data_IF_911412965775
#
_entry.id   IF_911412965775
#
_cell.length_a   1.000
_cell.length_b   1.000
_cell.length_c   1.000
_cell.angle_alpha   90.00
_cell.angle_beta   90.00
_cell.angle_gamma   90.00
#
_symmetry.space_group_name_H-M   'P 1'
#
loop_
_entity.id
_entity.type
_entity.pdbx_description
1 polymer ?
#
# COMPACT_ATOMS: atom_id res chain seq x y z
N UNK A 1 19.90 7.66 -3.39
CA UNK A 1 18.29 7.09 -3.80
C UNK A 1 17.22 7.18 -2.77
N UNK A 2 15.82 7.96 -2.98
CA UNK A 2 15.13 7.96 -1.68
C UNK A 2 14.18 6.48 -1.92
N UNK A 3 13.65 5.91 -0.73
CA UNK A 3 13.20 4.52 -1.08
C UNK A 3 11.87 5.09 -0.87
N UNK A 4 10.61 4.38 -1.25
CA UNK A 4 9.91 4.62 -0.66
C UNK A 4 8.76 2.82 -0.87
N UNK A 5 7.98 2.29 -0.26
CA UNK A 5 7.09 1.26 -0.43
C UNK A 5 6.01 1.37 -1.22
N UNK A 6 6.09 0.77 -2.22
CA UNK A 6 4.40 1.10 -2.71
C UNK A 6 3.62 -0.27 -2.59
N UNK A 7 2.41 0.10 -2.33
CA UNK A 7 1.51 -1.19 -2.35
C UNK A 7 0.53 -0.65 -2.91
N UNK A 8 -0.20 -1.97 -3.50
CA UNK A 8 -1.67 -1.81 -4.17
C UNK A 8 -2.11 -3.05 -3.98
N UNK A 9 -3.86 -2.96 -4.27
CA UNK A 9 -4.78 -3.58 -4.05
C UNK A 9 -5.64 -3.55 -5.37
N UNK A 10 -6.16 -4.42 -5.80
CA UNK A 10 -6.61 -4.80 -7.37
C UNK A 10 -7.78 -5.80 -7.06
N UNK A 11 -8.75 -5.41 -7.44
CA UNK A 11 -9.81 -6.67 -8.07
C UNK A 11 -9.45 -7.01 -9.66
N UNK A 12 -9.64 -5.74 -10.32
CA UNK A 12 -9.58 -6.18 -12.29
C UNK A 12 -8.60 -5.08 -12.97
N UNK A 13 -7.92 -5.25 -11.93
CA UNK A 13 -6.25 -4.68 -12.54
C UNK A 13 -5.80 -3.04 -12.25
N UNK A 14 -6.99 -2.07 -12.05
CA UNK A 14 -7.17 -1.31 -12.33
C UNK A 14 -5.81 -0.41 -11.25
N UNK A 15 -6.05 -0.74 -10.04
CA UNK A 15 -4.68 -0.19 -9.05
C UNK A 15 -3.77 -0.81 -9.19
N UNK A 16 -3.36 -1.60 -10.26
CA UNK A 16 -2.25 -1.89 -10.40
C UNK A 16 -1.21 -1.49 -11.45
N UNK A 17 -2.01 -0.94 -12.34
CA UNK A 17 -1.65 -0.40 -13.54
C UNK A 17 -1.44 1.00 -13.10
N UNK A 18 -1.93 1.68 -12.25
CA UNK A 18 -1.93 2.96 -11.27
C UNK A 18 -0.36 2.82 -10.73
N UNK A 19 -0.43 1.73 -9.57
CA UNK A 19 0.94 1.74 -9.29
C UNK A 19 2.47 1.42 -9.93
N UNK A 20 2.04 0.70 -11.32
CA UNK A 20 3.14 0.51 -12.38
C UNK A 20 3.49 1.80 -12.60
N UNK A 21 2.34 2.74 -13.50
CA UNK A 21 2.70 4.19 -13.67
C UNK A 21 3.59 4.68 -12.50
N UNK A 22 3.04 4.65 -11.13
CA UNK A 22 3.84 5.18 -10.43
C UNK A 22 5.42 4.83 -10.11
N UNK A 23 5.50 3.28 -10.57
CA UNK A 23 6.90 3.02 -10.32
C UNK A 23 7.90 3.41 -11.41
N UNK A 24 7.02 3.39 -12.53
CA UNK A 24 8.06 3.90 -13.49
C UNK A 24 8.47 5.69 -13.68
N UNK A 25 7.15 6.33 -13.02
CA UNK A 25 7.65 7.22 -12.56
C UNK A 25 8.51 7.56 -11.56
N UNK A 26 8.56 7.06 -10.19
CA UNK A 26 9.75 6.93 -9.66
C UNK A 26 10.79 6.90 -10.00
N UNK A 27 11.11 6.27 -11.13
CA UNK A 27 12.26 5.74 -11.03
C UNK A 27 13.08 6.80 -12.08
N UNK A 28 11.91 7.78 -12.93
CA UNK A 28 12.27 8.51 -14.06
C UNK A 28 12.99 9.80 -12.75
N UNK A 29 12.07 9.99 -11.42
CA UNK A 29 12.32 11.21 -10.92
C UNK A 29 13.58 11.25 -9.73
N UNK A 30 14.25 9.57 -9.68
CA UNK A 30 15.11 9.39 -9.05
C UNK A 30 14.99 9.14 -7.70
N UNK A 31 14.00 8.31 -7.47
CA UNK A 31 13.33 7.88 -6.32
C UNK A 31 13.06 6.18 -7.03
N UNK A 32 13.18 5.15 -6.03
CA UNK A 32 13.59 3.88 -5.98
C UNK A 32 12.04 3.41 -5.16
N UNK A 33 11.03 2.75 -5.88
CA UNK A 33 9.84 2.67 -5.21
C UNK A 33 10.04 0.77 -5.27
N UNK A 34 9.70 0.20 -4.06
CA UNK A 34 9.30 -1.00 -3.83
C UNK A 34 7.62 -1.54 -3.91
N UNK A 35 7.30 -2.08 -5.28
CA UNK A 35 5.97 -2.79 -5.25
C UNK A 35 5.90 -3.65 -5.20
N UNK A 36 5.26 -4.45 -4.53
CA UNK A 36 4.19 -5.07 -3.99
C UNK A 36 2.57 -5.18 -3.72
N UNK A 37 2.11 -6.12 -4.18
CA UNK A 37 0.37 -6.49 -3.92
C UNK A 37 0.65 -6.41 -2.31
N UNK A 38 -0.60 -6.07 -1.88
CA UNK A 38 -0.94 -5.48 -0.33
C UNK A 38 -1.13 -7.05 0.25
N UNK A 39 -1.75 -8.18 -0.62
CA UNK A 39 -1.52 -9.42 -0.07
C UNK A 39 -0.56 -10.31 0.19
N UNK A 40 0.97 -10.04 -0.72
CA UNK A 40 1.84 -10.44 -0.02
C UNK A 40 2.70 -10.24 1.34
N UNK A 41 2.06 -10.37 2.18
CA UNK A 41 2.29 -9.63 3.18
C UNK A 41 3.62 -10.38 4.11
N UNK A 42 4.04 -11.46 3.39
CA UNK A 42 5.45 -11.85 3.55
C UNK A 42 6.34 -10.60 2.97
N UNK A 43 6.10 -10.30 1.86
CA UNK A 43 7.06 -9.70 1.09
C UNK A 43 7.46 -8.03 1.35
N UNK A 44 6.82 -7.47 2.48
CA UNK A 44 7.03 -6.22 3.29
C UNK A 44 6.40 -6.55 4.90
N UNK A 45 7.41 -5.19 5.38
CA UNK A 45 6.54 -5.26 7.00
C UNK A 45 6.39 -3.98 7.22
N UNK A 46 4.89 -3.76 6.89
CA UNK A 46 4.48 -1.93 7.65
C UNK A 46 5.17 -1.76 9.29
N UNK A 47 5.22 -2.63 10.01
CA UNK A 47 5.49 -2.49 11.44
C UNK A 47 7.01 -1.95 11.57
N UNK A 48 7.90 -2.96 11.11
CA UNK A 48 9.67 -2.45 10.42
C UNK A 48 9.74 -0.93 9.59
N UNK A 49 9.05 -0.60 8.84
CA UNK A 49 9.45 0.32 7.77
C UNK A 49 9.22 1.43 8.34
N UNK A 50 10.47 2.07 7.76
CA UNK A 50 10.96 3.66 8.08
C UNK A 50 11.08 4.71 6.84
N UNK A 51 10.72 4.11 5.75
CA UNK A 51 10.39 5.02 4.35
C UNK A 51 8.78 5.13 3.93
N UNK A 52 8.79 6.33 3.34
CA UNK A 52 7.53 6.20 2.98
C UNK A 52 6.30 5.07 2.18
N UNK A 53 5.40 4.77 2.17
CA UNK A 53 4.32 3.88 1.95
C UNK A 53 3.44 4.57 1.38
N UNK A 54 3.72 4.37 0.14
CA UNK A 54 1.81 4.54 -0.69
C UNK A 54 1.52 3.39 -1.15
N UNK A 55 -0.04 3.79 -0.72
CA UNK A 55 -0.80 2.47 -1.52
C UNK A 55 -2.01 3.15 -2.19
N UNK A 56 -2.16 2.26 -3.00
CA UNK A 56 -3.08 2.43 -4.02
C UNK A 56 -4.10 1.30 -4.26
N UNK A 57 -5.29 1.72 -3.40
CA UNK A 57 -6.60 0.78 -3.64
C UNK A 57 -7.70 1.02 -4.61
N UNK A 58 -8.39 0.08 -5.32
CA UNK A 58 -9.61 -0.02 -6.23
C UNK A 58 -10.47 -0.29 -4.72
N UNK A 59 -11.37 0.42 -4.60
CA UNK A 59 -13.05 0.26 -3.63
C UNK A 59 -13.70 -0.18 -5.18
N UNK A 60 -14.77 -1.29 -4.56
CA UNK A 60 -15.39 -2.06 -5.94
C UNK A 60 -16.71 -1.55 -5.16
N UNK A 61 -18.11 -1.64 -6.08
CA UNK A 61 -19.40 -1.63 -6.12
C UNK A 61 -19.26 -0.15 -4.77
N UNK A 62 -19.95 -0.98 -3.72
CA UNK A 62 -20.59 -0.40 -2.31
C UNK A 62 -19.47 0.26 -1.37
N UNK A 63 -18.49 0.36 -1.75
CA UNK A 63 -17.07 0.74 -0.92
C UNK A 63 -16.46 0.00 -0.30
N UNK A 64 -16.52 -1.45 -0.72
CA UNK A 64 -16.04 -2.53 0.21
C UNK A 64 -14.29 -2.59 -0.60
N UNK A 65 -13.12 -2.78 -0.09
CA UNK A 65 -12.21 -2.83 -0.24
C UNK A 65 -11.83 -4.16 -1.04
N UNK A 66 -11.33 -4.08 -2.22
CA UNK A 66 -11.02 -5.49 -3.00
C UNK A 66 -10.38 -6.72 -2.14
N UNK A 67 -10.34 -8.13 -3.03
CA UNK A 67 -10.43 -9.13 -2.07
C UNK A 67 -9.10 -9.36 -1.54
N UNK A 68 -8.39 -8.59 -2.57
CA UNK A 68 -6.38 -8.77 -2.09
C UNK A 68 -6.29 -7.75 -0.83
N UNK A 69 -7.38 -6.89 -0.43
CA UNK A 69 -7.09 -6.16 1.04
C UNK A 69 -7.55 -6.61 1.70
N UNK A 70 -8.42 -7.86 1.65
CA UNK A 70 -9.64 -7.68 2.73
C UNK A 70 -9.09 -8.15 3.90
N UNK A 71 -7.69 -9.18 3.81
CA UNK A 71 -7.00 -9.61 5.34
C UNK A 71 -6.01 -8.28 6.12
N UNK A 72 -5.43 -7.71 5.05
CA UNK A 72 -4.80 -6.11 4.96
C UNK A 72 -5.75 -5.09 6.38
N UNK A 73 -6.83 -5.07 5.07
CA UNK A 73 -7.63 -4.13 6.29
C UNK A 73 -8.07 -4.55 7.44
N UNK A 74 -8.47 -6.03 7.66
CA UNK A 74 -8.48 -6.40 8.82
C UNK A 74 -7.76 -6.63 9.47
N UNK A 75 -6.30 -6.56 9.24
CA UNK A 75 -5.11 -6.47 10.32
C UNK A 75 -4.68 -4.94 10.82
N UNK A 76 -5.51 -4.17 9.96
CA UNK A 76 -5.13 -2.54 10.08
C UNK A 76 -6.69 -1.94 11.19
N UNK A 77 -7.71 -3.06 10.99
CA UNK A 77 -8.97 -2.18 11.96
C UNK A 77 -8.77 -3.37 13.31
N UNK A 78 -7.53 -4.10 13.54
CA UNK A 78 -7.55 -4.82 14.66
C UNK A 78 -7.54 -4.06 15.48
N UNK A 79 -9.21 -3.55 16.18
CA UNK A 79 -8.98 -2.70 17.79
C UNK A 79 -7.93 -3.12 18.59
N UNK A 80 -7.38 -4.33 19.17
CA UNK A 80 -6.34 -4.72 19.63
C UNK A 80 -5.28 -4.20 19.62
N UNK A 81 -4.88 -3.51 18.24
CA UNK A 81 -4.19 -2.26 18.15
C UNK A 81 -3.58 -1.01 18.88
N UNK A 82 -2.52 -0.41 19.44
CA UNK A 82 -2.80 1.11 20.11
C UNK A 82 -2.97 2.09 18.89
N UNK A 83 -3.73 3.17 18.98
CA UNK A 83 -3.91 3.73 18.00
C UNK A 83 -2.86 4.67 17.01
N UNK A 84 -1.86 4.55 17.72
CA UNK A 84 -0.94 5.44 17.25
C UNK A 84 0.39 3.98 16.82
N UNK A 85 -0.29 3.11 16.50
CA UNK A 85 0.58 1.84 16.25
C UNK A 85 1.36 2.07 14.98
N UNK A 86 0.34 3.05 14.24
CA UNK A 86 0.91 3.28 12.15
C UNK A 86 1.38 4.73 12.43
N UNK A 87 1.01 5.81 13.46
CA UNK A 87 1.55 7.25 13.44
C UNK A 87 2.67 7.53 12.86
N UNK A 88 3.83 6.55 13.05
CA UNK A 88 5.06 6.51 12.24
C UNK A 88 5.09 7.18 10.98
N UNK A 89 4.22 6.31 10.14
CA UNK A 89 3.87 6.67 8.48
C UNK A 89 3.28 8.01 7.94
N UNK A 90 4.06 8.58 7.42
CA UNK A 90 3.06 9.63 6.23
C UNK A 90 2.63 8.76 5.44
N UNK A 91 1.12 9.18 5.26
CA UNK A 91 0.48 8.32 4.43
C UNK A 91 -0.39 9.39 3.31
N UNK A 92 -0.67 9.18 2.32
CA UNK A 92 -1.76 9.50 0.73
C UNK A 92 -2.65 8.58 0.56
N UNK A 93 -3.62 8.93 0.32
CA UNK A 93 -4.63 7.95 -0.32
C UNK A 93 -5.11 8.87 -1.42
N UNK A 94 -5.25 8.36 -2.75
CA UNK A 94 -5.82 8.60 -3.87
C UNK A 94 -6.78 7.57 -3.78
#
# INVERSE_FOLDING_TARGET
MQRFLLLYATQKGQAKAIAEEIFLQAGAHGFEADMHCISEMDKYNLETEKDPVVIVISTTGTGDPPDTARKFVKKIRDKTLPPDHLAHLHRSVC
#
